data_IF_968965038845
#
_entry.id   IF_968965038845
#
_cell.length_a   1.000
_cell.length_b   1.000
_cell.length_c   1.000
_cell.angle_alpha   90.00
_cell.angle_beta   90.00
_cell.angle_gamma   90.00
#
_symmetry.space_group_name_H-M   'P 1'
#
loop_
_entity.id
_entity.type
_entity.pdbx_description
1 polymer ?
#
# COMPACT_ATOMS: atom_id res chain seq x y z
N UNK A 1 -5.92 -6.94 -13.44
CA UNK A 1 -6.52 -5.13 -13.52
C UNK A 1 -5.55 -4.39 -12.37
N UNK A 2 -4.78 -3.92 -12.41
CA UNK A 2 -4.52 -2.67 -11.64
C UNK A 2 -3.84 -1.47 -12.24
N UNK A 3 -4.80 -1.50 -13.87
CA UNK A 3 -4.38 -0.39 -15.30
C UNK A 3 -4.64 1.09 -14.60
N UNK A 4 -4.72 1.21 -13.56
CA UNK A 4 -5.49 2.66 -13.01
C UNK A 4 -4.23 3.29 -12.63
N UNK A 5 -3.38 3.19 -11.93
CA UNK A 5 -2.05 3.90 -11.43
C UNK A 5 -0.53 3.69 -12.29
N UNK A 6 -0.37 4.64 -12.12
CA UNK A 6 0.72 5.02 -12.91
C UNK A 6 2.15 4.26 -12.68
N UNK A 7 2.43 3.12 -12.91
CA UNK A 7 3.41 2.28 -12.75
C UNK A 7 5.25 3.26 -12.79
N UNK A 8 6.35 3.12 -12.60
CA UNK A 8 7.50 3.42 -12.54
C UNK A 8 8.45 2.05 -12.68
N UNK A 9 9.01 2.36 -14.02
CA UNK A 9 9.83 1.26 -14.35
C UNK A 9 11.57 1.58 -14.16
N UNK A 10 11.66 3.23 -14.15
CA UNK A 10 13.21 3.13 -13.36
C UNK A 10 13.24 4.19 -12.10
N UNK A 11 14.63 4.00 -11.76
CA UNK A 11 15.13 4.87 -10.65
C UNK A 11 15.10 6.55 -11.23
N UNK A 12 15.36 6.86 -12.47
CA UNK A 12 14.77 8.23 -12.83
C UNK A 12 13.47 8.56 -12.70
N UNK A 13 12.92 7.76 -13.37
CA UNK A 13 11.53 8.06 -13.34
C UNK A 13 10.91 8.34 -12.09
N UNK A 14 11.32 7.77 -10.87
CA UNK A 14 11.13 7.64 -9.56
C UNK A 14 11.44 8.99 -8.88
N UNK A 15 12.52 9.49 -9.20
CA UNK A 15 13.26 10.78 -9.03
C UNK A 15 12.68 11.77 -9.03
N UNK A 16 12.39 12.05 -10.86
CA UNK A 16 11.44 12.91 -11.28
C UNK A 16 10.00 12.92 -11.30
N UNK A 17 9.40 11.82 -10.30
CA UNK A 17 7.97 11.66 -9.98
C UNK A 17 7.79 12.96 -8.61
N UNK A 18 9.04 12.16 -7.65
CA UNK A 18 9.39 13.02 -6.70
C UNK A 18 9.47 14.80 -7.06
N UNK A 19 10.39 14.69 -7.41
CA UNK A 19 10.86 16.48 -8.07
C UNK A 19 9.56 17.04 -8.68
N UNK A 20 8.95 16.58 -9.44
CA UNK A 20 7.96 17.16 -10.23
C UNK A 20 6.52 17.35 -9.23
N UNK A 21 6.37 16.82 -8.13
CA UNK A 21 5.05 17.43 -7.35
C UNK A 21 5.41 18.40 -5.74
N UNK A 22 5.26 19.22 -6.07
CA UNK A 22 6.05 20.39 -5.18
C UNK A 22 4.50 20.95 -4.14
N UNK A 23 3.08 20.53 -4.65
CA UNK A 23 1.92 20.85 -3.65
C UNK A 23 1.38 19.61 -3.06
N UNK A 24 1.44 18.37 -3.78
CA UNK A 24 0.97 16.99 -3.60
C UNK A 24 2.03 16.25 -2.84
N UNK A 25 1.11 15.43 -2.23
CA UNK A 25 2.01 14.41 -1.22
C UNK A 25 2.09 13.11 -2.42
N UNK A 26 3.22 12.56 -2.48
CA UNK A 26 3.88 11.53 -3.41
C UNK A 26 3.81 10.01 -2.32
N UNK A 27 2.98 8.98 -2.85
CA UNK A 27 2.83 7.59 -2.37
C UNK A 27 4.05 7.51 -3.23
N UNK A 28 4.48 6.03 -2.99
CA UNK A 28 5.10 5.23 -3.77
C UNK A 28 4.79 4.01 -2.82
N UNK A 29 4.28 2.89 -3.59
CA UNK A 29 4.82 1.39 -3.23
C UNK A 29 5.39 0.70 -3.87
N UNK A 30 6.43 0.34 -2.76
CA UNK A 30 7.67 -0.70 -3.54
C UNK A 30 6.85 -1.85 -3.54
N UNK A 31 7.21 -2.92 -4.11
CA UNK A 31 6.38 -4.58 -3.96
C UNK A 31 6.94 -4.97 -5.33
N UNK A 32 6.01 -6.33 -5.52
CA UNK A 32 6.49 -7.05 -6.97
C UNK A 32 4.88 -7.28 -7.53
N UNK A 33 4.81 -7.27 -8.64
CA UNK A 33 3.67 -7.31 -9.47
C UNK A 33 3.65 -8.39 -9.87
N UNK A 34 4.42 -9.60 -10.23
CA UNK A 34 4.20 -10.97 -10.11
C UNK A 34 4.24 -11.57 -8.94
N UNK A 35 3.15 -11.77 -8.38
CA UNK A 35 3.06 -12.48 -7.20
C UNK A 35 1.56 -13.56 -8.06
N UNK A 36 1.69 -14.17 -8.70
CA UNK A 36 1.17 -15.05 -9.98
C UNK A 36 0.01 -15.67 -9.75
N UNK A 37 -0.33 -15.99 -8.29
CA UNK A 37 -1.42 -17.03 -7.56
C UNK A 37 -2.33 -15.89 -8.27
N UNK A 38 -2.65 -14.79 -8.46
CA UNK A 38 -4.09 -13.57 -8.82
C UNK A 38 -4.29 -13.54 -10.26
N UNK A 39 -3.02 -13.67 -11.05
CA UNK A 39 -3.72 -13.05 -12.34
C UNK A 39 -3.83 -14.59 -13.23
N UNK A 40 -3.70 -15.93 -12.67
CA UNK A 40 -4.65 -17.48 -13.29
C UNK A 40 -5.95 -16.98 -12.77
N UNK A 41 -6.50 -16.47 -11.62
CA UNK A 41 -7.76 -16.43 -11.18
C UNK A 41 -8.56 -15.17 -11.44
N UNK A 42 -8.10 -14.16 -12.46
CA UNK A 42 -8.89 -13.28 -12.93
C UNK A 42 -10.07 -13.62 -14.22
N UNK A 43 -10.02 -14.85 -14.39
CA UNK A 43 -11.15 -15.48 -15.04
C UNK A 43 -12.21 -16.42 -14.64
N UNK A 44 -11.45 -16.56 -12.76
CA UNK A 44 -12.89 -17.36 -12.59
C UNK A 44 -13.54 -16.45 -11.59
N UNK A 45 -13.14 -15.44 -11.37
CA UNK A 45 -14.19 -14.85 -10.02
C UNK A 45 -15.32 -13.79 -11.00
N UNK A 46 -15.34 -13.20 -12.42
CA UNK A 46 -16.32 -12.63 -12.50
C UNK A 46 -17.73 -13.74 -12.61
N UNK A 47 -17.96 -15.35 -12.22
CA UNK A 47 -19.08 -15.78 -11.90
C UNK A 47 -19.72 -16.09 -10.54
N UNK A 48 -18.89 -15.21 -9.44
CA UNK A 48 -19.30 -15.70 -7.81
C UNK A 48 -19.66 -14.99 -6.82
N UNK A 49 -19.92 -13.81 -7.71
CA UNK A 49 -20.76 -12.57 -7.01
C UNK A 49 -22.31 -12.89 -7.27
N UNK A 50 -22.92 -13.86 -7.60
CA UNK A 50 -24.37 -14.78 -7.20
C UNK A 50 -24.61 -15.24 -6.59
N UNK A 51 -23.83 -15.73 -5.29
CA UNK A 51 -23.93 -17.12 -4.36
C UNK A 51 -23.43 -16.15 -3.68
N UNK A 52 -24.40 -15.29 -3.01
CA UNK A 52 -24.75 -14.56 -1.50
C UNK A 52 -25.97 -15.41 -1.46
N UNK A 53 -26.07 -16.41 -0.45
CA UNK A 53 -27.50 -17.61 0.03
C UNK A 53 -27.28 -18.88 -1.06
N UNK A 54 -27.40 -19.80 0.04
CA UNK A 54 -27.40 -21.48 0.01
C UNK A 54 -26.59 -22.17 0.58
N UNK A 55 -26.61 -23.00 1.42
CA UNK A 55 -25.37 -24.14 2.31
C UNK A 55 -24.64 -23.48 3.48
N UNK A 56 -25.13 -23.34 4.77
CA UNK A 56 -25.48 -24.36 5.62
C UNK A 56 -24.46 -25.50 6.12
N UNK A 57 -24.70 -25.32 6.95
CA UNK A 57 -23.87 -26.39 8.47
C UNK A 57 -23.10 -27.20 7.46
N UNK A 58 -21.82 -27.36 8.25
CA UNK A 58 -20.47 -28.20 9.20
C UNK A 58 -19.58 -27.72 9.58
N UNK A 59 -19.17 -28.16 10.94
CA UNK A 59 -17.95 -27.89 11.39
C UNK A 59 -16.43 -27.96 10.55
N UNK A 60 -15.51 -27.12 10.81
CA UNK A 60 -14.24 -27.86 10.79
C UNK A 60 -13.47 -27.27 8.97
N UNK A 61 -13.66 -26.06 8.87
CA UNK A 61 -13.06 -25.53 8.31
C UNK A 61 -11.76 -24.21 8.72
N UNK A 62 -11.09 -24.59 9.51
CA UNK A 62 -10.34 -23.48 10.33
C UNK A 62 -8.66 -24.48 10.57
N UNK A 63 -8.00 -25.17 9.30
CA UNK A 63 -6.70 -25.09 8.87
C UNK A 63 -6.37 -24.52 7.57
N UNK A 64 -7.38 -24.52 6.33
CA UNK A 64 -6.47 -23.98 5.11
C UNK A 64 -6.92 -22.74 5.01
N UNK A 65 -7.32 -21.75 5.94
CA UNK A 65 -7.53 -20.38 5.81
C UNK A 65 -6.75 -19.67 6.32
N UNK A 66 -5.67 -19.92 7.09
CA UNK A 66 -4.67 -19.32 7.68
C UNK A 66 -3.43 -19.40 6.57
N UNK A 67 -3.22 -20.07 6.01
CA UNK A 67 -2.07 -20.01 4.75
C UNK A 67 -2.30 -19.38 3.64
N UNK A 68 -3.54 -19.30 3.19
CA UNK A 68 -4.37 -18.24 1.97
C UNK A 68 -4.13 -16.97 2.24
N UNK A 69 -4.23 -16.70 3.55
CA UNK A 69 -4.21 -15.48 3.49
C UNK A 69 -2.96 -14.49 4.07
N UNK A 70 -1.98 -15.16 3.55
CA UNK A 70 -0.67 -14.71 3.58
C UNK A 70 -0.56 -14.46 1.56
N UNK A 71 -0.92 -15.26 1.14
CA UNK A 71 -0.44 -15.41 -0.14
C UNK A 71 -1.32 -14.17 -1.50
N UNK A 72 -2.55 -13.48 -0.26
CA UNK A 72 -3.39 -12.39 -0.96
C UNK A 72 -3.32 -11.30 -0.67
N UNK A 73 -2.37 -11.02 0.40
CA UNK A 73 -2.41 -9.92 1.35
C UNK A 73 -2.34 -8.46 -0.24
N UNK A 74 -1.09 -8.86 -1.13
CA UNK A 74 -0.60 -7.40 -2.18
C UNK A 74 -1.82 -6.87 -3.09
N UNK A 75 -3.37 -8.11 -3.32
CA UNK A 75 -3.82 -7.76 -4.06
C UNK A 75 -5.21 -6.66 -3.67
N UNK A 76 -5.28 -6.86 -2.10
CA UNK A 76 -6.59 -6.47 -1.27
C UNK A 76 -5.97 -5.10 -0.74
N UNK A 77 -4.51 -4.67 -1.28
CA UNK A 77 -3.93 -3.51 -0.31
C UNK A 77 -4.23 -2.74 -2.32
N UNK A 78 -3.83 -3.40 -3.55
CA UNK A 78 -4.13 -2.75 -4.88
C UNK A 78 -5.60 -2.23 -4.85
N UNK A 79 -6.48 -2.54 -4.79
CA UNK A 79 -8.18 -2.48 -4.80
C UNK A 79 -8.30 -1.76 -4.01
N UNK A 80 -7.97 -1.29 -2.19
CA UNK A 80 -8.18 -0.08 -1.61
C UNK A 80 -6.95 1.04 -2.09
N UNK A 81 -6.21 1.09 -2.56
CA UNK A 81 -4.97 2.11 -3.65
C UNK A 81 -6.44 2.77 -4.75
N UNK A 82 -6.96 1.61 -5.73
CA UNK A 82 -7.41 2.22 -6.94
C UNK A 82 -8.37 3.15 -6.45
N UNK A 83 -9.30 2.74 -5.65
CA UNK A 83 -10.73 3.09 -4.88
C UNK A 83 -10.50 4.08 -4.28
N UNK A 84 -9.12 4.60 -3.95
CA UNK A 84 -8.94 5.94 -2.76
C UNK A 84 -8.00 6.71 -3.94
N UNK A 85 -7.71 6.45 -5.33
CA UNK A 85 -6.97 7.11 -5.15
C UNK A 85 -7.63 8.23 -5.86
N UNK A 86 -8.60 8.26 -6.43
CA UNK A 86 -9.59 9.34 -7.36
C UNK A 86 -10.19 10.14 -5.74
N UNK A 87 -10.32 9.80 -4.41
CA UNK A 87 -10.79 10.77 -3.59
C UNK A 87 -9.10 11.76 -3.69
N UNK A 88 -8.07 11.09 -3.09
CA UNK A 88 -7.15 11.74 -2.83
C UNK A 88 -6.45 12.61 -3.64
N UNK A 89 -6.72 12.78 -5.15
CA UNK A 89 -6.19 13.04 -6.29
C UNK A 89 -5.81 14.68 -6.41
N UNK A 90 -6.45 15.45 -5.01
CA UNK A 90 -6.24 16.62 -5.31
C UNK A 90 -4.98 16.92 -4.29
N UNK A 91 -4.57 16.30 -3.29
CA UNK A 91 -3.54 16.61 -2.58
C UNK A 91 -2.41 15.65 -2.20
N UNK A 92 -2.98 14.41 -2.73
CA UNK A 92 -1.44 13.04 -3.16
C UNK A 92 -1.81 12.44 -3.92
N UNK A 93 -0.79 11.55 -4.67
CA UNK A 93 -0.63 10.87 -5.90
C UNK A 93 0.11 9.78 -5.45
N UNK A 94 -0.19 8.32 -6.32
CA UNK A 94 0.14 7.16 -5.86
C UNK A 94 1.10 6.61 -7.05
N UNK A 95 1.65 6.02 -7.12
CA UNK A 95 2.80 5.52 -7.81
C UNK A 95 3.38 3.71 -7.43
N UNK A 96 3.09 3.04 -8.17
CA UNK A 96 3.15 2.20 -7.89
C UNK A 96 5.11 1.32 -8.76
N UNK A 97 5.81 0.72 -7.75
CA UNK A 97 7.66 0.72 -8.42
C UNK A 97 7.45 -0.92 -8.17
N UNK A 98 7.97 -1.56 -8.95
CA UNK A 98 8.69 -2.74 -8.74
C UNK A 98 10.32 -2.76 -8.26
N UNK A 99 10.06 -3.51 -6.96
CA UNK A 99 11.65 -4.36 -6.72
C UNK A 99 12.47 -4.66 -7.71
N UNK A 100 12.59 -5.63 -8.47
CA UNK A 100 13.38 -6.21 -9.76
C UNK A 100 13.54 -5.39 -10.49
N UNK A 101 13.26 -3.79 -10.90
CA UNK A 101 13.01 -3.57 -11.92
C UNK A 101 13.73 -2.00 -11.59
N UNK A 102 13.29 -1.88 -10.60
CA UNK A 102 14.35 -0.83 -9.70
C UNK A 102 15.24 -1.04 -8.73
N UNK A 103 16.14 -1.78 -8.38
CA UNK A 103 17.24 -2.58 -7.50
C UNK A 103 17.69 -1.24 -6.56
N UNK A 104 17.99 -0.39 -7.29
CA UNK A 104 18.95 0.53 -7.15
C UNK A 104 18.57 1.34 -5.20
N UNK A 105 17.38 1.12 -4.84
CA UNK A 105 16.60 1.61 -3.76
C UNK A 105 16.41 0.66 -2.82
N UNK A 106 16.79 -0.08 -2.99
CA UNK A 106 16.54 -1.74 -2.42
C UNK A 106 17.60 -1.34 -0.73
N UNK A 107 18.87 -0.92 -0.93
CA UNK A 107 19.70 -1.06 0.08
C UNK A 107 19.77 0.59 0.58
N UNK A 108 19.26 1.17 -0.14
CA UNK A 108 19.20 2.80 0.62
C UNK A 108 18.22 3.05 1.01
N UNK A 109 17.07 2.33 0.99
CA UNK A 109 16.00 2.41 1.92
C UNK A 109 15.40 0.69 2.86
N UNK A 110 16.26 0.23 2.68
CA UNK A 110 16.28 -1.28 3.32
C UNK A 110 15.19 -2.23 3.07
N UNK A 111 14.91 -1.75 1.67
CA UNK A 111 13.66 -2.75 0.98
C UNK A 111 13.96 -4.23 1.38
N UNK A 112 13.30 -5.12 2.11
CA UNK A 112 13.55 -6.58 2.23
C UNK A 112 12.10 -7.21 2.62
N UNK A 113 11.36 -6.53 2.67
CA UNK A 113 9.81 -6.41 2.90
C UNK A 113 8.97 -6.64 1.57
N UNK A 114 7.80 -8.22 1.03
CA UNK A 114 7.15 -7.63 0.11
C UNK A 114 6.74 -6.56 -0.61
N UNK A 115 5.90 -6.25 0.35
CA UNK A 115 5.43 -4.68 0.00
C UNK A 115 5.40 -3.73 1.12
N UNK A 116 5.62 -2.32 0.55
CA UNK A 116 6.24 -1.07 1.69
C UNK A 116 5.73 -0.01 1.08
N UNK A 117 5.09 1.04 2.22
CA UNK A 117 4.86 2.44 1.85
C UNK A 117 5.61 3.31 1.89
N UNK A 118 6.16 4.24 1.15
CA UNK A 118 6.58 5.43 1.54
C UNK A 118 6.36 6.49 1.45
N UNK A 119 5.95 7.67 1.56
CA UNK A 119 5.50 9.22 1.17
C UNK A 119 6.65 9.99 1.64
N UNK A 120 6.57 10.86 0.47
CA UNK A 120 7.25 12.03 -0.21
C UNK A 120 6.33 13.11 -0.06
N UNK A 121 7.16 14.31 0.13
CA UNK A 121 6.49 15.60 0.06
C UNK A 121 7.66 16.69 -0.21
N UNK A 122 7.81 17.41 -1.16
CA UNK A 122 9.22 18.21 -2.05
C UNK A 122 10.49 17.96 -1.70
N UNK A 123 10.35 16.54 -2.19
CA UNK A 123 11.98 16.03 -2.30
C UNK A 123 12.53 15.70 -0.78
N UNK A 124 11.37 15.46 -0.09
CA UNK A 124 11.83 15.09 1.67
C UNK A 124 10.82 13.97 1.75
N UNK A 125 11.45 12.73 2.44
CA UNK A 125 10.64 11.91 3.25
C UNK A 125 10.51 11.83 4.08
N UNK A 126 8.89 11.70 4.46
CA UNK A 126 8.23 11.81 5.85
C UNK A 126 8.34 10.29 6.25
N UNK A 127 8.73 10.80 7.73
CA UNK A 127 8.27 9.92 8.83
C UNK A 127 6.72 9.83 9.38
N UNK A 128 6.84 8.80 9.40
CA UNK A 128 5.16 8.26 10.56
C UNK A 128 5.50 7.60 11.60
N UNK A 129 5.05 7.98 12.60
CA UNK A 129 5.04 7.25 13.74
C UNK A 129 3.73 6.49 14.36
N UNK A 130 3.68 5.12 14.08
CA UNK A 130 2.51 4.48 14.01
C UNK A 130 2.55 3.49 15.17
N UNK A 131 3.29 3.72 16.02
CA UNK A 131 3.88 3.02 17.07
C UNK A 131 4.39 1.60 17.17
N UNK A 132 4.44 0.93 15.48
CA UNK A 132 5.48 -0.16 14.84
C UNK A 132 6.66 -0.32 15.49
N UNK A 133 7.40 0.68 15.68
CA UNK A 133 9.17 0.99 16.00
C UNK A 133 9.87 1.39 14.61
N UNK A 134 8.90 1.19 14.00
CA UNK A 134 9.77 1.81 11.91
C UNK A 134 8.65 2.64 11.78
N UNK A 135 9.89 4.19 11.83
CA UNK A 135 8.59 5.45 11.35
C UNK A 135 9.17 5.58 9.54
N UNK A 136 10.03 4.16 9.20
CA UNK A 136 10.23 5.17 7.66
C UNK A 136 9.26 4.82 6.40
N UNK A 137 8.59 3.52 7.39
CA UNK A 137 7.80 2.94 5.90
C UNK A 137 6.65 2.12 6.59
N UNK A 138 5.96 2.06 5.79
CA UNK A 138 4.28 0.56 6.30
C UNK A 138 4.75 -0.54 5.82
N UNK A 139 4.68 -1.24 6.03
CA UNK A 139 5.58 -2.67 5.69
C UNK A 139 4.62 -3.52 5.61
N UNK A 140 3.00 -3.15 6.21
CA UNK A 140 1.37 -4.08 6.18
C UNK A 140 0.47 -3.53 5.18
N UNK A 141 0.33 -4.15 4.83
CA UNK A 141 -1.23 -4.19 3.90
C UNK A 141 -2.22 -3.53 4.86
N UNK A 142 -2.95 -2.22 4.64
CA UNK A 142 -4.55 -1.37 5.56
C UNK A 142 -5.53 -2.55 4.62
N UNK A 143 -6.60 -2.59 5.18
CA UNK A 143 -7.36 -3.39 4.99
C UNK A 143 -9.03 -2.13 4.69
N UNK A 144 -8.10 -1.08 5.31
CA UNK A 144 -9.38 -0.61 5.69
C UNK A 144 -9.34 1.02 5.18
N UNK A 145 -9.97 1.12 3.91
CA UNK A 145 -9.74 2.98 3.36
C UNK A 145 -9.95 4.03 3.27
N UNK A 146 -10.68 4.04 4.84
CA UNK A 146 -10.78 5.07 5.59
C UNK A 146 -9.68 5.71 6.62
N UNK A 147 -9.04 4.40 7.44
CA UNK A 147 -7.94 4.53 7.50
C UNK A 147 -6.35 4.89 6.90
N UNK A 148 -6.78 4.68 5.43
CA UNK A 148 -5.63 5.13 4.65
C UNK A 148 -5.14 6.45 4.05
N UNK A 149 -6.99 6.96 3.99
CA UNK A 149 -7.09 8.42 3.63
C UNK A 149 -6.89 8.87 5.08
N UNK A 150 -7.03 8.96 6.27
CA UNK A 150 -6.80 9.31 7.19
C UNK A 150 -5.17 9.59 7.90
N UNK A 151 -4.60 8.68 7.64
CA UNK A 151 -2.63 8.61 7.05
C UNK A 151 -2.66 9.81 6.39
N UNK A 152 -2.91 9.37 5.01
CA UNK A 152 -2.43 10.37 3.86
C UNK A 152 -2.74 11.77 4.31
N UNK A 153 -3.98 12.31 5.29
CA UNK A 153 -4.42 13.84 5.51
C UNK A 153 -3.63 13.92 6.32
N UNK A 154 -3.10 13.68 7.49
CA UNK A 154 -2.67 13.52 8.19
C UNK A 154 -0.98 14.46 8.11
N UNK A 155 -0.26 12.95 7.62
CA UNK A 155 0.45 13.36 6.33
C UNK A 155 0.74 14.42 5.95
N UNK A 156 -0.13 15.05 5.08
CA UNK A 156 -0.15 15.52 3.77
C UNK A 156 -0.34 17.49 5.17
N UNK A 157 -0.88 17.22 5.97
CA UNK A 157 -1.04 18.61 6.90
C UNK A 157 0.19 18.62 7.99
N UNK A 158 1.09 17.59 8.19
CA UNK A 158 2.18 17.35 8.78
C UNK A 158 3.02 18.40 7.68
N UNK A 159 3.22 17.25 6.41
CA UNK A 159 4.45 17.75 5.86
C UNK A 159 4.24 19.26 5.20
N UNK A 160 3.22 19.92 4.74
CA UNK A 160 2.67 21.55 4.63
C UNK A 160 3.47 22.04 6.24
N UNK A 161 3.01 22.23 7.22
CA UNK A 161 3.94 22.54 8.36
C UNK A 161 5.18 22.25 8.53
N UNK A 162 6.19 21.55 7.32
CA UNK A 162 7.42 21.39 7.33
C UNK A 162 7.82 20.49 8.50
N UNK A 163 6.82 19.66 8.67
CA UNK A 163 7.55 18.62 10.00
C UNK A 163 7.80 17.42 9.42
N UNK A 164 8.98 16.64 9.42
CA UNK A 164 9.27 15.76 8.58
C UNK A 164 8.70 14.44 9.62
N UNK A 165 8.36 14.18 10.42
CA UNK A 165 7.63 13.33 11.51
C UNK A 165 6.43 13.45 11.69
N UNK A 166 5.22 12.55 11.56
CA UNK A 166 3.98 13.20 11.67
C UNK A 166 3.55 11.83 12.87
N UNK A 167 2.76 12.17 13.57
CA UNK A 167 2.08 10.91 14.63
C UNK A 167 0.89 10.58 13.46
N UNK A 168 0.75 9.65 13.45
CA UNK A 168 -0.71 8.93 12.96
C UNK A 168 -1.57 9.10 14.03
N UNK A 169 -2.90 8.97 13.50
CA UNK A 169 -4.51 9.43 14.51
C UNK A 169 -4.81 7.93 15.37
N UNK A 170 -4.14 7.28 15.19
CA UNK A 170 -4.24 5.94 15.56
C UNK A 170 -2.69 4.89 15.72
N UNK A 171 -2.65 4.04 17.03
CA UNK A 171 -1.70 3.58 17.32
C UNK A 171 -1.96 2.01 17.13
N UNK A 172 -1.03 1.70 15.53
CA UNK A 172 -0.79 -0.01 15.03
C UNK A 172 -0.12 -1.09 16.01
N UNK A 173 0.24 -0.31 16.93
CA UNK A 173 0.93 -1.20 17.72
C UNK A 173 0.51 -2.23 18.47
N UNK A 174 -0.61 -2.66 18.41
CA UNK A 174 -1.36 -3.90 19.18
C UNK A 174 -1.73 -4.76 17.77
N UNK A 175 -1.66 -4.77 16.56
CA UNK A 175 -1.30 -5.53 15.49
C UNK A 175 -0.28 -6.74 15.49
N UNK A 176 0.69 -6.23 16.17
CA UNK A 176 2.01 -7.57 16.47
C UNK A 176 1.61 -7.83 17.91
N UNK A 177 0.35 -7.84 18.81
CA UNK A 177 0.18 -8.46 19.83
C UNK A 177 -0.28 -9.98 19.45
N UNK A 178 0.72 -10.87 19.64
CA UNK A 178 0.73 -12.49 19.01
C UNK A 178 0.28 -12.85 19.75
#
# INVERSE_FOLDING_TARGET
MSYLLPHLHSGWAVDQAILAEEERLVVIRFGHDWDETCMQNQQILVADVLVYVVFCKVRSFAYVESQLLEVTMPRLMDEVLASVAETIKNFAVIYLVDITEVPDFNTMYELYDPSTVMFFFRNKHIMIDLGTGNNNKINWALKDKQEFIDIVETVYRGARKGRGLVIAPKDYSTKYRY
#
